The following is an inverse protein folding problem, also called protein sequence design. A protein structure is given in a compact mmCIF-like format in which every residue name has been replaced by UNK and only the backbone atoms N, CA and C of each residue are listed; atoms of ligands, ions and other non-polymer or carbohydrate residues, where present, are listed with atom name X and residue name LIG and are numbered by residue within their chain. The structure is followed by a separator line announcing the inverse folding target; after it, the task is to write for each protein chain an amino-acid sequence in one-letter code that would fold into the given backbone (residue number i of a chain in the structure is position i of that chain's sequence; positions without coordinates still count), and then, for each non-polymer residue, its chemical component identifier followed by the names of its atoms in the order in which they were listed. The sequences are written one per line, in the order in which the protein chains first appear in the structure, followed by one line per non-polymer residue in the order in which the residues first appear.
data_IF_741929801626
#
_entry.id   IF_741929801626
#
_cell.length_a   1.000
_cell.length_b   1.000
_cell.length_c   1.000
_cell.angle_alpha   90.00
_cell.angle_beta   90.00
_cell.angle_gamma   90.00
#
_symmetry.space_group_name_H-M   'P 1'
#
loop_
_entity.id
_entity.type
_entity.pdbx_description
1 polymer ?
#
# COMPACT_ATOMS: atom_id res chain seq x y z
N UNK A 1 -11.52 5.44 -18.84
CA UNK A 1 -11.57 4.31 -18.34
C UNK A 1 -10.75 4.37 -16.70
N UNK A 2 -11.56 3.54 -15.42
CA UNK A 2 -10.92 3.65 -14.53
C UNK A 2 -10.58 2.68 -13.74
N UNK A 3 -9.48 2.10 -12.93
CA UNK A 3 -9.74 0.73 -12.28
C UNK A 3 -8.51 0.89 -10.83
N UNK A 4 -8.64 -0.06 -10.75
CA UNK A 4 -7.67 -0.45 -9.29
C UNK A 4 -6.55 -1.52 -9.47
N UNK A 5 -6.46 -1.35 -10.69
CA UNK A 5 -5.26 -2.34 -10.98
C UNK A 5 -3.94 -2.02 -12.41
N UNK A 6 -2.71 -1.75 -11.79
CA UNK A 6 -2.03 -0.91 -13.10
C UNK A 6 -2.24 -1.94 -14.16
N UNK A 7 -2.40 -3.54 -14.38
CA UNK A 7 -2.27 -4.40 -15.47
C UNK A 7 -3.44 -4.24 -16.49
N UNK A 8 -4.54 -2.98 -15.81
CA UNK A 8 -5.72 -3.04 -16.94
C UNK A 8 -5.78 -2.33 -18.11
N UNK A 9 -4.53 -1.52 -18.33
CA UNK A 9 -4.10 -1.16 -19.31
C UNK A 9 -3.07 -2.32 -19.81
N UNK A 10 -2.90 -3.40 -19.59
CA UNK A 10 -1.99 -4.60 -20.17
C UNK A 10 -2.68 -5.42 -20.74
N UNK A 11 -2.40 -6.16 -21.40
CA UNK A 11 -2.78 -6.87 -22.57
C UNK A 11 -3.43 -6.58 -23.71
N UNK A 12 -5.02 -7.25 -23.82
CA UNK A 12 -5.73 -6.72 -25.13
C UNK A 12 -6.37 -5.14 -25.18
N UNK A 13 -6.58 -5.02 -24.10
CA UNK A 13 -6.99 -3.37 -24.18
C UNK A 13 -5.83 -2.68 -24.32
N UNK A 14 -4.51 -2.93 -23.81
CA UNK A 14 -2.98 -2.24 -24.06
C UNK A 14 -2.86 -2.15 -26.13
N UNK A 15 -3.31 -3.08 -26.63
CA UNK A 15 -3.68 -3.12 -27.91
C UNK A 15 -4.43 -2.52 -28.89
N UNK A 16 -5.44 -2.67 -28.19
CA UNK A 16 -6.80 -1.99 -28.86
C UNK A 16 -6.34 -0.28 -28.78
N UNK A 17 -5.80 0.06 -27.77
CA UNK A 17 -6.01 1.51 -27.03
C UNK A 17 -4.30 2.79 -27.49
N UNK A 18 -3.39 1.56 -28.13
CA UNK A 18 -1.92 1.47 -27.91
C UNK A 18 -1.69 2.85 -28.79
N UNK A 19 -0.91 3.68 -27.68
CA UNK A 19 0.26 4.74 -27.44
C UNK A 19 -1.37 6.25 -28.11
N UNK A 20 -2.25 5.63 -27.29
CA UNK A 20 -3.49 6.78 -27.15
C UNK A 20 -3.86 7.06 -25.72
N UNK A 21 -3.44 7.01 -24.89
CA UNK A 21 -3.93 7.46 -23.17
C UNK A 21 -2.35 7.84 -22.47
N UNK A 22 -3.10 8.36 -21.72
CA UNK A 22 -2.19 8.83 -20.87
C UNK A 22 -2.66 8.25 -19.31
N UNK A 23 -1.61 8.04 -18.51
CA UNK A 23 -2.38 7.10 -17.62
C UNK A 23 -1.75 8.40 -15.75
N UNK A 24 -2.96 8.25 -15.60
CA UNK A 24 -2.97 9.34 -14.56
C UNK A 24 -3.09 8.71 -12.87
N UNK A 25 -1.81 8.46 -11.86
CA UNK A 25 -2.11 7.78 -10.99
C UNK A 25 -2.83 8.75 -9.95
N UNK A 26 -3.50 7.72 -9.02
CA UNK A 26 -4.66 8.49 -7.93
C UNK A 26 -3.98 8.02 -7.07
N UNK A 27 -3.01 8.59 -6.06
CA UNK A 27 -3.48 8.24 -4.78
C UNK A 27 -4.49 8.75 -3.38
N UNK A 28 -4.28 7.54 -2.38
CA UNK A 28 -4.84 8.58 -1.25
C UNK A 28 -4.77 10.23 -0.70
N UNK A 29 -5.54 10.29 -0.39
CA UNK A 29 -4.95 12.05 0.43
C UNK A 29 -3.91 12.05 0.88
N UNK A 30 -3.06 13.29 -0.13
CA UNK A 30 -1.77 13.69 1.05
C UNK A 30 -2.57 14.41 2.47
N UNK A 31 -1.39 15.09 3.15
CA UNK A 31 -1.65 15.64 3.94
C UNK A 31 -2.29 16.89 3.88
N UNK A 32 -1.54 17.85 2.81
CA UNK A 32 -2.22 18.69 2.18
C UNK A 32 -3.81 18.47 1.87
N UNK A 33 -4.18 17.66 1.25
CA UNK A 33 -5.45 16.94 0.55
C UNK A 33 -6.25 17.18 1.51
N UNK A 34 -5.91 16.40 2.54
CA UNK A 34 -6.65 16.24 3.68
C UNK A 34 -7.02 17.65 5.16
N UNK A 35 -6.13 18.47 5.12
CA UNK A 35 -6.38 19.73 5.30
C UNK A 35 -7.64 20.48 4.55
N UNK A 36 -7.47 20.38 3.32
CA UNK A 36 -8.18 21.23 2.61
C UNK A 36 -9.87 20.15 2.72
N UNK A 37 -9.67 18.97 2.61
CA UNK A 37 -10.72 18.06 2.97
C UNK A 37 -11.66 18.36 4.32
N UNK A 38 -10.79 18.55 5.21
CA UNK A 38 -11.81 18.82 6.29
C UNK A 38 -12.14 20.53 6.88
N UNK A 39 -11.45 21.42 5.89
CA UNK A 39 -11.39 22.93 5.87
C UNK A 39 -13.13 22.71 5.09
N UNK A 40 -13.42 22.32 3.98
CA UNK A 40 -14.45 22.10 3.19
C UNK A 40 -15.73 21.55 3.68
N UNK A 41 -15.37 20.54 4.92
CA UNK A 41 -16.23 19.73 5.19
C UNK A 41 -16.74 20.71 6.44
N UNK A 42 -16.09 21.32 7.32
CA UNK A 42 -16.50 22.13 8.12
C UNK A 42 -16.49 23.40 8.03
N UNK A 43 -16.47 23.80 6.95
CA UNK A 43 -16.07 25.43 6.75
C UNK A 43 -15.97 26.23 7.24
N UNK A 44 -14.54 26.10 7.66
CA UNK A 44 -13.67 26.98 8.44
C UNK A 44 -12.43 27.23 7.66
N UNK A 45 -11.78 28.16 8.02
CA UNK A 45 -10.22 27.71 7.80
C UNK A 45 -9.76 27.84 8.85
N UNK A 46 -9.76 27.69 10.13
CA UNK A 46 -9.21 27.62 11.41
C UNK A 46 -9.03 25.87 11.54
N UNK A 47 -8.12 25.62 11.56
CA UNK A 47 -7.60 24.05 11.74
C UNK A 47 -6.36 24.05 12.73
N UNK A 48 -6.70 23.07 13.73
CA UNK A 48 -5.41 23.09 14.27
C UNK A 48 -4.47 21.82 13.47
N UNK A 49 -3.21 22.22 13.18
CA UNK A 49 -2.81 21.16 12.03
C UNK A 49 -1.64 20.17 13.09
N UNK A 50 -1.76 19.94 14.44
CA UNK A 50 -1.33 19.64 15.24
C UNK A 50 -2.13 17.93 15.16
N UNK A 51 -3.58 18.55 15.71
CA UNK A 51 -4.91 17.59 15.81
C UNK A 51 -4.88 16.56 14.35
N UNK A 52 -4.98 17.57 13.12
CA UNK A 52 -5.27 17.06 12.02
C UNK A 52 -4.11 15.85 11.73
N UNK A 53 -2.77 16.37 12.01
CA UNK A 53 -1.96 15.82 11.78
C UNK A 53 -2.13 13.93 12.34
N UNK A 54 -1.89 14.14 13.72
CA UNK A 54 -2.53 12.95 14.62
C UNK A 54 -3.41 12.04 13.90
N UNK A 55 -4.71 12.97 13.84
CA UNK A 55 -5.87 12.08 13.29
C UNK A 55 -4.69 11.82 11.70
N UNK A 56 -4.78 12.63 11.03
CA UNK A 56 -4.26 11.70 9.53
C UNK A 56 -2.99 10.47 9.41
N UNK A 57 -2.31 10.63 10.36
CA UNK A 57 -1.36 9.57 11.01
C UNK A 57 -2.22 8.10 11.33
N UNK A 58 -3.09 8.60 12.47
CA UNK A 58 -4.11 7.37 13.10
C UNK A 58 -4.56 6.52 11.97
N UNK A 59 -5.63 7.33 10.80
CA UNK A 59 -6.24 6.89 9.97
C UNK A 59 -6.26 7.02 8.43
N UNK A 60 -5.04 7.73 7.88
CA UNK A 60 -4.56 7.36 6.62
C UNK A 60 -5.18 8.30 5.91
N UNK A 61 -5.38 8.42 4.75
CA UNK A 61 -5.80 9.40 3.75
C UNK A 61 -6.87 9.13 2.81
N UNK A 62 -7.17 7.45 2.98
CA UNK A 62 -8.41 6.96 2.07
C UNK A 62 -9.59 7.85 2.40
N UNK A 63 -10.31 8.52 1.12
CA UNK A 63 -11.20 9.57 0.77
C UNK A 63 -12.56 8.90 1.90
N UNK A 64 -13.15 7.88 1.46
CA UNK A 64 -14.08 7.13 2.55
C UNK A 64 -14.56 7.39 3.40
N UNK A 65 -12.82 7.05 4.40
CA UNK A 65 -12.73 6.90 5.94
C UNK A 65 -12.92 8.21 6.41
N UNK A 66 -13.17 9.33 5.78
CA UNK A 66 -13.42 10.83 6.49
C UNK A 66 -14.68 10.81 6.34
N UNK A 67 -15.48 10.15 5.94
CA UNK A 67 -16.45 10.51 6.44
C UNK A 67 -17.02 9.61 6.94
N UNK A 68 -16.61 8.57 7.31
CA UNK A 68 -17.14 7.32 8.56
C UNK A 68 -16.75 7.78 9.88
N UNK A 69 -17.54 7.72 10.66
CA UNK A 69 -17.47 8.10 12.92
C UNK A 69 -16.17 7.25 13.05
N UNK A 70 -15.65 7.90 14.04
CA UNK A 70 -14.39 7.24 14.46
C UNK A 70 -14.03 6.07 14.93
N UNK A 71 -15.36 5.88 15.96
CA UNK A 71 -15.20 4.19 16.16
C UNK A 71 -15.38 3.00 15.11
N UNK A 72 -15.85 3.41 13.80
CA UNK A 72 -15.92 2.47 12.50
C UNK A 72 -14.65 2.66 11.76
N UNK A 73 -13.64 3.52 11.65
CA UNK A 73 -12.81 3.44 10.94
C UNK A 73 -11.93 2.96 10.41
N UNK A 74 -11.61 2.11 11.48
CA UNK A 74 -10.66 0.91 11.81
C UNK A 74 -11.38 -0.65 10.83
N UNK A 75 -12.40 -0.82 11.17
CA UNK A 75 -13.54 -1.69 10.39
C UNK A 75 -13.35 -1.59 9.65
N UNK A 76 -13.64 -0.27 8.94
CA UNK A 76 -14.41 0.47 7.90
C UNK A 76 -12.89 0.12 6.71
N UNK A 77 -11.45 0.21 7.35
CA UNK A 77 -10.14 0.18 6.63
C UNK A 77 -10.10 -1.71 6.20
N UNK A 78 -10.15 -1.82 7.16
CA UNK A 78 -10.47 -3.74 6.87
C UNK A 78 -11.43 -3.91 5.79
N UNK A 79 -12.81 -3.29 5.71
CA UNK A 79 -13.22 -3.91 4.51
C UNK A 79 -12.73 -3.61 3.24
N UNK A 80 -12.18 -2.31 3.19
CA UNK A 80 -11.59 -2.10 1.83
C UNK A 80 -10.31 -2.71 1.63
N UNK A 81 -9.39 -3.23 2.74
CA UNK A 81 -8.18 -4.30 2.80
C UNK A 81 -8.84 -5.42 2.19
N UNK A 82 -10.10 -6.14 2.53
CA UNK A 82 -10.86 -7.26 2.19
C UNK A 82 -11.61 -7.19 0.73
N UNK A 83 -11.93 -6.03 0.48
CA UNK A 83 -12.16 -5.62 -0.80
C UNK A 83 -10.96 -5.79 -1.77
N UNK A 84 -9.99 -5.20 -1.65
CA UNK A 84 -8.91 -5.46 -2.62
C UNK A 84 -7.92 -7.13 -2.65
N UNK A 85 -8.36 -7.14 -1.37
CA UNK A 85 -7.75 -8.89 -1.51
C UNK A 85 -8.32 -9.74 -2.13
N UNK A 86 -9.75 -9.74 -1.97
CA UNK A 86 -10.59 -10.70 -2.23
C UNK A 86 -10.82 -10.31 -3.85
N UNK A 87 -11.17 -9.01 -4.44
CA UNK A 87 -11.49 -8.63 -6.04
C UNK A 87 -10.26 -8.42 -6.70
N UNK A 88 -9.49 -7.94 -6.19
CA UNK A 88 -8.43 -7.28 -7.07
C UNK A 88 -6.85 -8.29 -7.17
N UNK A 89 -6.90 -9.43 -5.95
CA UNK A 89 -5.59 -10.17 -5.75
C UNK A 89 -6.29 -11.76 -6.03
N UNK A 90 -7.18 -11.97 -5.31
CA UNK A 90 -7.33 -13.66 -4.93
C UNK A 90 -8.16 -13.91 -6.49
N UNK A 91 -9.59 -13.48 -6.80
CA UNK A 91 -10.35 -13.00 -8.24
C UNK A 91 -9.26 -13.26 -9.31
N UNK A 92 -8.32 -12.16 -9.19
CA UNK A 92 -7.65 -12.15 -10.49
C UNK A 92 -7.16 -13.06 -10.92
N UNK A 93 -6.20 -13.65 -10.05
CA UNK A 93 -5.20 -14.52 -10.04
C UNK A 93 -5.66 -15.78 -9.74
N UNK A 94 -6.80 -16.02 -9.14
CA UNK A 94 -7.61 -17.22 -9.05
C UNK A 94 -6.50 -18.28 -8.27
N UNK A 95 -6.25 -17.37 -7.17
CA UNK A 95 -5.30 -18.15 -5.96
C UNK A 95 -6.41 -18.47 -5.07
N UNK A 96 -5.65 -20.12 -4.52
CA UNK A 96 -6.46 -21.47 -3.79
C UNK A 96 -5.94 -20.94 -2.44
N UNK A 97 -4.42 -20.59 -2.03
CA UNK A 97 -4.13 -20.80 -0.69
C UNK A 97 -4.06 -19.18 -0.68
N UNK A 98 -5.32 -18.90 0.22
CA UNK A 98 -5.44 -17.57 0.28
C UNK A 98 -5.16 -17.38 1.83
N UNK A 99 -5.20 -18.44 3.09
CA UNK A 99 -4.29 -18.17 3.96
C UNK A 99 -2.83 -17.87 3.65
N UNK A 100 -2.09 -18.59 2.48
CA UNK A 100 -0.61 -18.31 2.47
C UNK A 100 -0.49 -16.69 1.64
N UNK A 101 -1.39 -16.26 1.60
CA UNK A 101 -1.39 -14.73 0.70
C UNK A 101 -1.61 -13.73 1.59
N UNK A 102 -2.50 -14.01 2.84
CA UNK A 102 -3.01 -13.46 3.87
C UNK A 102 -1.30 -12.87 4.90
N UNK A 103 -0.91 -14.39 5.41
CA UNK A 103 0.49 -14.51 6.04
C UNK A 103 1.72 -13.33 5.23
N UNK A 104 1.21 -13.59 4.04
CA UNK A 104 2.55 -12.65 3.25
C UNK A 104 1.90 -11.33 2.98
N UNK A 105 0.87 -11.15 3.28
CA UNK A 105 0.50 -9.53 3.11
C UNK A 105 1.00 -9.37 4.85
N UNK A 106 0.53 -9.80 5.84
CA UNK A 106 0.80 -9.75 7.18
C UNK A 106 2.30 -9.24 7.11
N UNK A 107 3.16 -10.21 6.79
CA UNK A 107 4.66 -10.06 6.89
C UNK A 107 4.97 -8.78 6.57
N UNK A 108 4.83 -8.41 5.07
CA UNK A 108 4.54 -6.99 4.80
C UNK A 108 4.02 -5.74 5.18
N UNK A 109 3.39 -5.93 5.68
CA UNK A 109 2.65 -5.04 6.45
C UNK A 109 3.17 -4.25 7.81
N UNK A 110 3.69 -5.88 8.21
CA UNK A 110 4.25 -5.47 9.59
C UNK A 110 5.73 -5.32 9.61
N UNK A 111 5.88 -5.04 7.96
CA UNK A 111 7.46 -4.77 7.98
C UNK A 111 7.46 -3.39 7.11
N UNK A 112 6.60 -2.62 6.81
CA UNK A 112 6.62 -1.49 5.98
C UNK A 112 7.78 -0.54 6.66
N UNK A 113 8.73 0.46 5.56
CA UNK A 113 9.74 0.58 5.35
C UNK A 113 11.14 0.11 6.11
N UNK A 114 10.86 -1.16 6.42
CA UNK A 114 12.23 -2.17 6.84
C UNK A 114 12.53 -2.88 5.46
N UNK A 115 13.93 -3.07 5.77
CA UNK A 115 14.87 -3.86 4.41
C UNK A 115 14.35 -5.42 4.56
N UNK A 116 13.83 -6.16 3.55
CA UNK A 116 13.86 -7.43 3.76
C UNK A 116 13.53 -8.14 2.38
N UNK A 117 13.45 -9.65 2.28
CA UNK A 117 13.78 -10.13 0.59
C UNK A 117 12.84 -11.39 1.15
N UNK A 118 12.43 -11.35 -0.37
CA UNK A 118 11.35 -12.86 0.02
C UNK A 118 11.74 -14.19 0.68
N UNK A 119 13.29 -13.95 0.29
CA UNK A 119 14.28 -15.25 1.57
C UNK A 119 13.76 -15.10 3.02
N UNK A 120 13.21 -13.32 3.44
CA UNK A 120 13.05 -13.49 4.73
C UNK A 120 11.56 -14.20 5.21
N UNK A 121 10.80 -13.74 3.99
CA UNK A 121 9.50 -14.38 4.58
C UNK A 121 9.35 -15.75 4.07
N UNK A 122 10.03 -16.56 3.37
CA UNK A 122 10.32 -18.05 3.64
C UNK A 122 10.27 -18.44 4.88
N UNK A 123 11.77 -17.98 5.07
CA UNK A 123 11.95 -17.73 7.20
C UNK A 123 10.74 -17.80 7.94
N UNK A 124 10.46 -16.66 7.16
CA UNK A 124 9.33 -16.43 8.69
C UNK A 124 8.49 -17.75 8.28
N UNK A 125 7.73 -18.04 6.91
CA UNK A 125 6.78 -19.12 6.77
C UNK A 125 7.30 -20.12 7.40
N UNK A 126 7.91 -21.03 6.78
CA UNK A 126 8.92 -22.14 7.51
C UNK A 126 9.12 -22.35 9.74
N UNK A 127 8.88 -20.74 9.74
CA UNK A 127 9.04 -21.00 11.55
C UNK A 127 7.65 -21.17 11.84
N UNK A 128 6.58 -20.83 11.31
CA UNK A 128 5.03 -21.26 11.62
C UNK A 128 4.99 -22.87 10.95
N UNK A 129 6.11 -23.74 10.36
CA UNK A 129 5.98 -24.95 10.54
C UNK A 129 5.61 -24.89 8.76
N UNK A 130 4.86 -24.33 7.84
CA UNK A 130 4.52 -23.96 6.80
C UNK A 130 5.47 -24.43 5.42
N UNK A 131 5.48 -24.54 4.41
CA UNK A 131 6.02 -24.47 3.28
C UNK A 131 5.76 -23.83 1.91
N UNK A 132 6.53 -22.85 1.44
CA UNK A 132 6.31 -22.04 0.44
C UNK A 132 7.30 -22.25 -0.69
N UNK A 133 7.12 -21.62 -1.79
CA UNK A 133 8.61 -21.28 -2.66
C UNK A 133 8.56 -20.21 -2.69
N UNK A 134 9.71 -19.74 -2.91
CA UNK A 134 10.14 -18.39 -3.06
C UNK A 134 9.68 -17.74 -4.50
N UNK A 135 9.27 -18.72 -5.30
CA UNK A 135 8.66 -18.06 -6.40
C UNK A 135 7.20 -17.24 -6.45
N UNK A 136 6.37 -18.45 -5.72
CA UNK A 136 4.79 -18.24 -4.98
C UNK A 136 5.25 -16.83 -4.53
N UNK A 137 6.03 -16.61 -3.46
CA UNK A 137 5.75 -15.34 -2.37
C UNK A 137 6.70 -13.83 -3.59
N UNK A 138 7.29 -14.64 -4.87
CA UNK A 138 7.42 -13.08 -5.95
C UNK A 138 5.94 -12.87 -6.50
N UNK A 139 5.05 -14.02 -6.92
CA UNK A 139 4.21 -13.26 -7.60
C UNK A 139 3.27 -13.37 -6.96
N UNK A 140 3.09 -13.36 -5.36
CA UNK A 140 1.84 -12.76 -4.67
C UNK A 140 2.26 -11.15 -4.65
N UNK A 141 3.50 -10.99 -4.03
CA UNK A 141 3.79 -9.36 -4.21
C UNK A 141 3.82 -8.86 -5.24
N UNK A 142 4.00 -9.57 -6.47
CA UNK A 142 3.75 -8.81 -7.81
C UNK A 142 2.45 -8.69 -7.72
N UNK A 143 1.38 -9.32 -7.35
CA UNK A 143 -0.13 -9.35 -7.59
C UNK A 143 -0.26 -7.98 -6.38
N UNK A 144 0.46 -8.09 -5.27
CA UNK A 144 0.02 -6.84 -4.33
C UNK A 144 0.15 -5.74 -5.37
N UNK A 145 1.55 -5.33 -5.83
CA UNK A 145 1.34 -4.35 -6.19
C UNK A 145 0.75 -3.75 -7.75
N UNK A 146 0.73 -5.33 -8.50
CA UNK A 146 -0.39 -4.02 -9.35
C UNK A 146 -1.88 -4.19 -9.14
N UNK A 147 -2.34 -4.38 -7.97
CA UNK A 147 -3.51 -4.05 -7.32
C UNK A 147 -3.32 -2.75 -6.24
N UNK A 148 -2.54 -2.23 -6.97
CA UNK A 148 -1.73 -1.02 -6.00
C UNK A 148 -1.62 -0.91 -4.52
N UNK A 149 -1.90 -2.09 -3.96
CA UNK A 149 -1.97 -2.52 -2.76
C UNK A 149 -0.57 -1.88 -1.84
N UNK A 150 0.71 -1.82 -2.47
CA UNK A 150 1.73 -2.00 -2.68
C UNK A 150 2.62 -1.38 -3.52
N UNK A 151 3.88 -0.70 -2.98
CA UNK A 151 4.87 -0.37 -3.47
C UNK A 151 6.42 -0.71 -3.00
N UNK A 152 7.31 -0.75 -4.07
CA UNK A 152 8.58 -1.08 -3.83
C UNK A 152 9.38 -0.43 -4.44
N UNK A 153 10.15 0.20 -3.31
CA UNK A 153 11.35 0.90 -3.48
C UNK A 153 12.65 -0.48 -3.30
N UNK A 154 13.18 -0.36 -5.04
CA UNK A 154 14.73 -1.16 -5.04
C UNK A 154 16.09 0.15 -4.31
N UNK A 155 16.95 -0.78 -3.83
CA UNK A 155 18.09 -0.26 -3.84
C UNK A 155 19.13 -0.03 -4.89
N UNK A 156 19.28 1.26 -5.10
CA UNK A 156 20.71 1.38 -6.21
C UNK A 156 21.70 2.26 -5.61
N UNK A 157 22.72 1.15 -6.22
CA UNK A 157 24.30 1.72 -5.83
C UNK A 157 24.86 2.52 -6.66
N UNK A 158 24.75 3.24 -6.23
CA UNK A 158 25.28 4.85 -7.11
C UNK A 158 26.53 4.72 -7.24
N UNK A 159 26.96 3.93 -6.39
CA UNK A 159 28.88 3.32 -7.40
C UNK A 159 29.09 2.79 -8.20
N UNK A 160 27.96 1.78 -8.16
CA UNK A 160 28.28 0.62 -8.59
C UNK A 160 27.68 0.09 -9.79
N UNK A 161 26.58 1.15 -10.01
CA UNK A 161 25.95 0.74 -11.34
C UNK A 161 24.90 -0.39 -11.19
N UNK A 162 24.66 -1.23 -10.07
CA UNK A 162 24.04 -2.35 -9.89
C UNK A 162 23.09 -2.31 -8.91
N UNK A 163 21.79 -2.94 -9.68
CA UNK A 163 20.82 -2.90 -9.14
C UNK A 163 20.97 -4.15 -7.91
N UNK A 164 20.71 -3.97 -6.47
CA UNK A 164 21.21 -4.66 -5.73
C UNK A 164 20.38 -5.51 -5.36
N UNK A 165 20.26 -7.04 -5.64
CA UNK A 165 19.49 -8.21 -5.81
C UNK A 165 18.89 -8.44 -4.30
N UNK A 166 19.00 -7.70 -3.20
CA UNK A 166 18.52 -8.41 -1.64
C UNK A 166 18.80 -7.12 -1.07
N UNK A 167 17.20 -7.00 -0.09
CA UNK A 167 17.53 -6.06 0.81
C UNK A 167 16.19 -4.54 0.09
N UNK A 168 14.71 -5.38 -0.61
CA UNK A 168 13.87 -4.04 -0.55
C UNK A 168 13.22 -3.44 0.32
N UNK A 169 12.29 -2.66 0.46
CA UNK A 169 11.74 -1.89 1.11
C UNK A 169 9.97 -1.61 0.43
N UNK A 170 9.47 -1.79 1.19
CA UNK A 170 8.31 -2.08 0.73
C UNK A 170 7.17 -0.74 1.60
N UNK A 171 6.09 -0.29 0.72
CA UNK A 171 5.28 0.59 1.37
C UNK A 171 4.53 0.18 1.05
N UNK A 172 3.08 0.99 1.98
CA UNK A 172 1.56 0.78 1.62
C UNK A 172 0.84 1.68 0.78
N UNK A 173 -0.08 1.58 0.02
CA UNK A 173 -0.53 2.73 -0.68
C UNK A 173 -1.47 3.83 0.29
N UNK A 174 -1.49 2.97 1.51
CA UNK A 174 -1.82 3.95 2.92
C UNK A 174 -1.58 3.35 4.08
N UNK A 175 -0.98 4.52 4.97
CA UNK A 175 -0.70 3.73 5.63
C UNK A 175 -1.42 3.43 7.06
N UNK A 176 -2.80 3.40 7.33
CA UNK A 176 -4.02 3.89 7.55
C UNK A 176 -4.29 1.93 7.63
N UNK A 177 -4.15 1.34 6.67
CA UNK A 177 -3.65 0.09 6.86
C UNK A 177 -3.42 -0.80 7.73
N UNK A 178 -2.22 0.02 8.42
CA UNK A 178 -0.80 -0.73 9.31
C UNK A 178 -1.87 -0.53 10.56
N UNK A 179 -2.13 0.62 10.75
CA UNK A 179 -2.88 1.15 11.97
C UNK A 179 -4.44 0.02 12.57
N UNK A 180 -4.88 -0.08 11.47
CA UNK A 180 -6.48 -0.73 11.33
C UNK A 180 -5.91 -2.47 11.69
N UNK A 181 -4.63 -2.77 11.67
CA UNK A 181 -4.35 -4.07 11.88
C UNK A 181 -3.96 -4.36 13.18
N UNK A 182 -2.46 -3.55 13.53
CA UNK A 182 -2.16 -3.50 14.53
C UNK A 182 -2.17 -2.73 15.65
N UNK A 183 -2.59 -1.34 15.52
CA UNK A 183 -3.25 -0.43 16.75
C UNK A 183 -2.34 0.03 17.23
N UNK A 184 -1.26 0.30 17.33
CA UNK A 184 -0.05 0.22 18.01
C UNK A 184 0.93 1.41 17.22
N UNK A 185 1.05 2.28 18.01
CA UNK A 185 2.44 3.92 17.12
C UNK A 185 3.43 3.12 17.77
N UNK A 186 4.14 2.18 17.41
CA UNK A 186 4.93 1.47 18.11
C UNK A 186 6.15 1.71 17.09
N UNK A 187 5.44 2.35 15.94
CA UNK A 187 6.42 2.05 14.69
C UNK A 187 6.25 3.50 13.88
N UNK A 188 5.64 4.39 14.34
CA UNK A 188 6.24 5.69 14.01
C UNK A 188 6.68 6.39 12.75
N UNK A 189 8.46 6.10 13.27
CA UNK A 189 9.09 6.44 12.09
C UNK A 189 9.11 5.53 10.64
N UNK A 190 8.10 4.43 10.52
CA UNK A 190 8.23 4.00 9.13
C UNK A 190 6.74 4.26 8.96
N UNK A 191 5.66 4.53 9.53
CA UNK A 191 4.68 5.14 9.19
C UNK A 191 5.02 6.70 8.22
N UNK A 192 5.78 7.34 9.16
CA UNK A 192 6.28 8.51 8.53
C UNK A 192 6.71 8.34 7.38
N UNK A 193 8.00 7.40 7.04
CA UNK A 193 8.59 7.00 5.96
C UNK A 193 7.68 6.72 4.59
N UNK A 194 6.50 5.66 5.33
CA UNK A 194 5.69 5.11 4.34
C UNK A 194 4.74 6.39 4.00
N UNK A 195 4.84 7.61 4.41
CA UNK A 195 3.87 8.98 4.14
C UNK A 195 4.96 9.75 3.16
N UNK A 196 6.15 9.95 3.72
CA UNK A 196 7.16 10.61 2.60
C UNK A 196 7.06 9.72 1.61
N UNK A 197 7.27 8.72 1.49
CA UNK A 197 7.46 7.65 0.25
C UNK A 197 6.19 7.67 -0.97
N UNK A 198 4.83 8.11 -0.42
CA UNK A 198 3.89 7.99 -1.10
C UNK A 198 3.45 9.33 -1.71
N UNK A 199 4.45 10.45 -0.97
CA UNK A 199 4.54 12.05 -1.25
C UNK A 199 5.62 11.84 -2.27
N UNK A 200 6.32 11.55 -2.01
CA UNK A 200 7.71 11.74 -3.48
C UNK A 200 7.19 10.74 -4.63
N UNK A 201 6.24 9.37 -4.38
CA UNK A 201 5.84 9.06 -5.78
C UNK A 201 4.64 10.24 -6.19
N UNK A 202 3.84 10.29 -5.19
CA UNK A 202 2.98 11.58 -6.15
C UNK A 202 3.75 12.92 -6.81
N UNK A 203 4.88 13.28 -6.25
CA UNK A 203 5.99 14.39 -6.91
C UNK A 203 6.12 13.65 -8.07
N UNK A 204 6.02 12.73 -8.52
CA UNK A 204 6.83 12.07 -9.49
C UNK A 204 8.44 11.62 -9.42
N UNK A 205 8.74 11.20 -8.06
CA UNK A 205 10.31 10.82 -7.91
C UNK A 205 9.89 9.43 -7.77
N UNK A 206 11.07 8.82 -8.36
CA UNK A 206 10.87 7.28 -8.50
C UNK A 206 11.67 6.67 -7.29
#
# INVERSE_FOLDING_TARGET
ITGSNSELLSGEMATLISGRYYQINIYPFSFAEFIQYKKEMEKTDIVDLEELFEEYVEYGGMPPIQQVAAEDKYSYLGDIYNTILLKDIITRHNIRNTDMLNRILDYVIMNIGKNFSAGSIVKYIKHEGRKISKDTILDYLLYAKNACFIYQAQREDIKGKKVLKHNEKYFLVDHGFYQAKYGEMENMEYILENIVFIELLRRGYD
#
